data_IF_267408846505
#
_entry.id   IF_267408846505
#
_cell.length_a   1.000
_cell.length_b   1.000
_cell.length_c   1.000
_cell.angle_alpha   90.00
_cell.angle_beta   90.00
_cell.angle_gamma   90.00
#
_symmetry.space_group_name_H-M   'P 1'
#
loop_
_entity.id
_entity.type
_entity.pdbx_description
1 polymer ?
#
# COMPACT_ATOMS: atom_id res chain seq x y z
N UNK A 1 -32.21 -23.16 16.58
CA UNK A 1 -32.21 -22.00 16.07
C UNK A 1 -31.13 -21.42 15.64
N UNK A 2 -30.61 -21.80 14.37
CA UNK A 2 -29.28 -20.97 13.74
C UNK A 2 -29.32 -19.88 13.58
N UNK A 3 -28.71 -18.64 14.54
CA UNK A 3 -29.14 -17.27 13.91
C UNK A 3 -27.54 -17.36 13.08
N UNK A 4 -27.91 -16.79 11.97
CA UNK A 4 -26.80 -16.24 10.80
C UNK A 4 -27.03 -15.21 10.80
N UNK A 5 -25.51 -14.73 11.58
CA UNK A 5 -25.37 -13.14 11.49
C UNK A 5 -24.68 -12.75 10.05
N UNK A 6 -25.44 -12.61 9.21
CA UNK A 6 -25.01 -11.97 8.03
C UNK A 6 -24.08 -9.96 8.56
N UNK A 7 -22.88 -10.21 8.63
CA UNK A 7 -22.01 -9.20 8.44
C UNK A 7 -21.77 -8.98 7.22
N UNK A 8 -22.31 -7.37 6.96
CA UNK A 8 -22.38 -6.76 5.95
C UNK A 8 -20.99 -6.11 6.12
N UNK A 9 -19.59 -6.21 5.68
CA UNK A 9 -18.73 -5.79 5.48
C UNK A 9 -18.60 -4.91 4.53
N UNK A 10 -19.42 -3.39 4.67
CA UNK A 10 -18.80 -2.24 4.97
C UNK A 10 -18.15 -2.42 5.85
N UNK A 11 -16.65 -1.38 5.38
CA UNK A 11 -14.96 -1.42 5.88
C UNK A 11 -16.01 -0.88 7.22
N UNK A 12 -17.01 -0.66 7.90
CA UNK A 12 -17.73 -0.37 8.61
C UNK A 12 -17.35 -1.15 10.04
N UNK A 13 -16.78 -0.63 11.06
CA UNK A 13 -15.93 -0.55 12.18
C UNK A 13 -17.04 -0.19 12.81
N UNK A 14 -18.66 -1.19 12.77
CA UNK A 14 -19.77 -1.49 13.84
C UNK A 14 -19.00 -1.76 15.01
N UNK A 15 -19.43 -1.12 16.30
CA UNK A 15 -19.12 -1.92 17.81
C UNK A 15 -20.00 -3.27 17.54
N UNK A 16 -19.24 -4.48 17.88
CA UNK A 16 -20.12 -5.34 18.32
C UNK A 16 -21.39 -5.31 19.62
N UNK A 17 -22.72 -5.21 18.71
CA UNK A 17 -23.78 -5.65 19.74
C UNK A 17 -23.89 -6.83 19.89
N UNK A 18 -23.42 -7.15 21.15
CA UNK A 18 -23.27 -8.50 21.77
C UNK A 18 -25.26 -8.03 22.19
N UNK A 19 -25.95 -8.70 21.62
CA UNK A 19 -27.75 -9.26 21.62
C UNK A 19 -28.04 -9.95 22.99
N UNK A 20 -26.76 -9.67 24.48
CA UNK A 20 -27.61 -10.35 25.13
C UNK A 20 -29.20 -9.99 25.87
N UNK A 21 -30.17 -11.08 25.81
CA UNK A 21 -30.90 -11.16 26.62
C UNK A 21 -31.15 -10.79 28.25
N UNK A 22 -31.73 -9.17 28.63
CA UNK A 22 -32.22 -8.85 30.23
C UNK A 22 -30.96 -8.12 30.40
N UNK A 23 -30.98 -6.97 30.33
CA UNK A 23 -30.56 -6.12 32.03
C UNK A 23 -30.12 -4.46 31.14
N UNK A 24 -30.74 -3.62 31.68
CA UNK A 24 -30.65 -2.40 31.51
C UNK A 24 -29.42 -2.10 32.25
N UNK A 25 -28.46 -1.68 31.21
CA UNK A 25 -27.30 -1.18 31.43
C UNK A 25 -27.26 0.41 30.56
N UNK A 26 -27.50 0.85 32.04
CA UNK A 26 -27.32 2.27 31.40
C UNK A 26 -25.80 2.96 30.65
N UNK A 27 -26.10 3.13 29.50
CA UNK A 27 -24.78 3.49 28.56
C UNK A 27 -23.98 4.62 29.00
N UNK A 28 -23.03 5.10 29.52
CA UNK A 28 -22.56 5.92 29.61
C UNK A 28 -22.74 6.38 28.81
N UNK A 29 -22.38 8.27 29.00
CA UNK A 29 -22.84 9.19 27.57
C UNK A 29 -21.25 9.00 26.57
N UNK A 30 -21.23 9.05 25.37
CA UNK A 30 -20.09 9.02 24.99
C UNK A 30 -19.46 9.79 25.24
N UNK A 31 -18.37 9.45 25.63
CA UNK A 31 -16.72 10.55 25.97
C UNK A 31 -16.52 11.05 24.16
N UNK A 32 -16.39 12.01 24.59
CA UNK A 32 -16.42 12.65 23.22
C UNK A 32 -14.30 12.20 23.48
N UNK A 33 -13.99 10.79 22.32
CA UNK A 33 -13.19 11.15 21.87
C UNK A 33 -12.31 12.20 21.14
N UNK A 34 -11.75 13.20 21.61
CA UNK A 34 -10.95 14.15 20.88
C UNK A 34 -9.90 12.96 19.98
N UNK A 35 -10.57 12.66 19.03
CA UNK A 35 -9.89 12.22 18.21
C UNK A 35 -8.88 12.68 17.19
N UNK A 36 -7.57 13.11 17.50
CA UNK A 36 -6.27 14.12 16.82
C UNK A 36 -6.09 13.13 15.23
N UNK A 37 -6.71 13.10 14.72
CA UNK A 37 -6.67 12.66 13.24
C UNK A 37 -5.60 13.73 12.86
N UNK A 38 -4.30 13.15 12.15
CA UNK A 38 -3.22 14.48 11.59
C UNK A 38 -4.60 14.65 10.37
N UNK A 39 -4.24 16.41 10.36
CA UNK A 39 -4.47 16.79 8.94
C UNK A 39 -4.16 16.30 7.72
N UNK A 40 -5.11 15.77 7.09
CA UNK A 40 -3.99 15.22 5.53
C UNK A 40 -4.04 16.16 4.66
N UNK A 41 -2.37 15.94 4.22
CA UNK A 41 -2.15 17.12 2.91
C UNK A 41 -2.33 16.12 1.98
N UNK A 42 -2.97 16.86 0.91
CA UNK A 42 -3.14 16.84 -0.59
C UNK A 42 -1.54 17.10 -1.07
N UNK A 43 -0.84 16.25 -1.73
CA UNK A 43 0.24 16.29 -2.30
C UNK A 43 0.04 17.08 -3.85
N UNK A 44 0.65 17.20 -4.61
CA UNK A 44 1.01 17.23 -6.13
C UNK A 44 2.11 16.61 -6.76
N UNK A 45 2.10 15.84 -7.89
CA UNK A 45 2.85 15.02 -8.17
C UNK A 45 3.98 15.50 -9.46
N UNK A 46 5.16 15.64 -9.01
CA UNK A 46 5.64 16.13 -10.16
C UNK A 46 6.31 15.73 -11.13
N UNK A 47 6.20 15.56 -12.44
CA UNK A 47 6.61 14.59 -13.24
C UNK A 47 7.59 15.31 -14.40
N UNK A 48 8.30 14.84 -14.66
CA UNK A 48 9.51 15.11 -15.89
C UNK A 48 9.40 14.40 -17.12
N UNK A 49 9.30 15.22 -18.17
CA UNK A 49 9.07 15.30 -19.68
C UNK A 49 10.21 15.52 -20.30
N UNK A 50 10.26 15.45 -21.55
CA UNK A 50 11.31 15.93 -22.34
C UNK A 50 10.74 16.46 -23.99
N UNK A 51 11.31 17.86 -23.88
CA UNK A 51 10.95 18.67 -24.96
C UNK A 51 12.44 18.86 -26.02
N UNK A 52 12.53 18.14 -27.04
CA UNK A 52 13.76 18.23 -27.49
C UNK A 52 15.18 17.82 -26.67
N UNK A 53 15.96 18.68 -26.64
CA UNK A 53 16.84 18.84 -24.88
C UNK A 53 16.60 19.23 -24.11
N UNK A 54 15.03 19.75 -24.13
CA UNK A 54 14.91 20.56 -22.31
C UNK A 54 13.95 19.53 -21.96
N UNK A 55 14.47 19.23 -20.57
CA UNK A 55 13.65 18.32 -19.53
C UNK A 55 13.07 19.19 -18.52
N UNK A 56 12.09 19.35 -18.78
CA UNK A 56 11.12 20.54 -17.82
C UNK A 56 10.05 19.69 -16.73
N UNK A 57 9.74 20.35 -15.45
CA UNK A 57 8.82 19.83 -15.00
C UNK A 57 7.41 19.97 -15.03
N UNK A 58 6.86 18.94 -15.26
CA UNK A 58 5.17 19.20 -15.06
C UNK A 58 3.94 18.61 -14.19
N UNK A 59 3.09 19.05 -14.04
CA UNK A 59 1.63 19.00 -13.19
C UNK A 59 0.82 18.91 -13.99
N UNK A 60 0.56 19.26 -15.46
CA UNK A 60 -0.22 18.80 -15.64
C UNK A 60 -0.38 17.41 -16.95
N UNK A 61 -1.74 17.23 -17.06
CA UNK A 61 -1.80 15.99 -17.90
C UNK A 61 -1.70 16.35 -19.58
N UNK A 62 -2.36 17.55 -20.05
CA UNK A 62 -1.61 18.12 -21.23
C UNK A 62 -0.24 17.58 -21.51
N UNK A 63 0.98 18.14 -20.91
CA UNK A 63 1.92 18.08 -21.22
C UNK A 63 2.78 16.58 -21.29
N UNK A 64 1.88 15.79 -20.09
CA UNK A 64 2.57 14.58 -20.28
C UNK A 64 2.03 13.75 -21.35
N UNK A 65 0.93 14.22 -22.18
CA UNK A 65 0.41 13.61 -23.16
C UNK A 65 1.34 14.03 -24.66
N UNK A 66 1.59 15.37 -24.29
CA UNK A 66 2.08 15.92 -25.36
C UNK A 66 3.68 15.60 -25.68
N UNK A 67 4.53 15.37 -24.74
CA UNK A 67 6.02 15.02 -24.22
C UNK A 67 6.15 13.65 -23.90
N UNK A 68 7.30 13.06 -24.28
CA UNK A 68 7.74 11.95 -23.76
C UNK A 68 8.47 12.33 -22.10
N UNK A 69 7.48 11.47 -21.25
CA UNK A 69 7.26 11.09 -20.18
C UNK A 69 8.75 10.24 -19.50
N UNK A 70 9.41 11.11 -18.81
CA UNK A 70 10.70 10.47 -17.90
C UNK A 70 9.96 9.65 -17.07
N UNK A 71 9.24 10.20 -15.81
CA UNK A 71 8.73 9.49 -14.55
C UNK A 71 8.27 10.46 -13.81
N UNK A 72 7.87 10.33 -12.52
CA UNK A 72 7.36 10.63 -11.09
C UNK A 72 8.86 11.24 -10.57
N UNK A 73 9.17 12.50 -10.38
CA UNK A 73 10.57 12.56 -9.08
C UNK A 73 10.34 12.84 -8.12
N UNK A 74 9.26 13.91 -7.87
CA UNK A 74 8.62 14.39 -6.41
C UNK A 74 7.11 14.31 -6.12
N UNK A 75 6.62 14.23 -4.96
CA UNK A 75 5.63 14.94 -4.38
C UNK A 75 5.75 15.90 -3.59
N UNK A 76 4.80 16.81 -3.76
CA UNK A 76 5.00 17.92 -2.97
C UNK A 76 3.97 18.47 -2.60
N UNK A 77 3.24 19.59 -1.31
CA UNK A 77 2.02 19.97 -1.11
C UNK A 77 1.70 21.01 -2.18
N UNK A 78 0.32 20.93 -2.31
CA UNK A 78 -0.84 21.37 -3.73
C UNK A 78 -0.86 23.09 -2.63
N UNK A 79 -0.61 23.00 -1.21
CA UNK A 79 -1.39 24.12 -0.80
C UNK A 79 -0.20 25.26 -0.18
N UNK A 80 -0.71 26.38 -0.42
CA UNK A 80 0.74 26.63 0.72
C UNK A 80 0.13 27.19 1.88
N UNK A 81 0.96 26.82 3.08
CA UNK A 81 0.67 27.00 4.43
C UNK A 81 2.37 27.28 5.15
N UNK A 82 2.16 27.48 6.19
CA UNK A 82 3.29 28.49 7.13
C UNK A 82 4.46 26.59 7.23
N UNK A 83 6.10 27.28 7.31
CA UNK A 83 6.93 26.76 6.79
C UNK A 83 6.67 26.07 5.04
N UNK A 84 6.55 26.34 4.11
CA UNK A 84 6.41 26.12 2.92
C UNK A 84 6.65 27.13 1.90
N UNK A 85 7.40 26.85 0.65
CA UNK A 85 7.63 27.98 -0.25
C UNK A 85 6.91 27.89 -1.49
N UNK A 86 7.01 28.52 -2.27
CA UNK A 86 6.71 28.47 -3.82
C UNK A 86 7.50 27.94 -4.76
N UNK A 87 7.35 26.52 -5.12
CA UNK A 87 8.16 25.88 -6.36
C UNK A 87 7.60 26.60 -7.90
N UNK A 88 8.40 27.24 -8.29
CA UNK A 88 7.79 27.29 -9.54
C UNK A 88 8.93 26.83 -10.81
N UNK A 89 8.19 26.63 -12.24
CA UNK A 89 8.61 26.39 -13.45
C UNK A 89 8.88 27.64 -14.15
N UNK A 90 10.26 28.27 -14.42
CA UNK A 90 10.48 29.46 -15.49
C UNK A 90 10.59 28.84 -16.67
N UNK A 91 10.73 29.52 -17.43
CA UNK A 91 10.97 29.91 -18.84
C UNK A 91 11.85 30.76 -19.21
N UNK A 92 13.26 30.59 -19.85
CA UNK A 92 14.36 31.05 -20.41
C UNK A 92 13.50 32.85 -21.20
N UNK A 93 14.13 33.59 -21.67
CA UNK A 93 13.36 34.51 -22.64
C UNK A 93 12.79 34.22 -23.93
N UNK A 94 13.96 32.76 -24.57
CA UNK A 94 13.71 32.50 -25.86
C UNK A 94 12.64 31.18 -26.07
N UNK A 95 11.92 30.86 -25.04
CA UNK A 95 10.85 29.56 -24.59
C UNK A 95 11.37 28.57 -25.06
N UNK A 96 12.55 28.43 -24.85
CA UNK A 96 13.24 27.12 -25.16
C UNK A 96 14.00 26.03 -24.02
N UNK A 97 13.83 26.67 -22.93
CA UNK A 97 14.55 26.00 -21.57
C UNK A 97 13.94 26.18 -20.75
N UNK A 98 14.00 25.16 -19.82
CA UNK A 98 12.98 25.57 -18.00
C UNK A 98 14.21 25.52 -17.29
N UNK A 99 13.47 25.72 -16.22
CA UNK A 99 14.12 25.38 -14.79
C UNK A 99 13.17 25.54 -13.61
N UNK A 100 13.56 24.75 -12.24
CA UNK A 100 12.93 24.62 -11.73
C UNK A 100 13.46 25.53 -10.25
N UNK A 101 12.93 26.96 -9.47
CA UNK A 101 13.46 27.50 -8.80
C UNK A 101 12.51 27.96 -7.95
N UNK A 102 12.54 28.24 -6.42
CA UNK A 102 12.16 29.22 -5.11
C UNK A 102 12.21 30.74 -5.36
N UNK A 103 12.96 31.26 -6.23
CA UNK A 103 13.11 32.41 -6.44
C UNK A 103 13.39 32.78 -7.91
N UNK A 104 13.43 34.32 -8.25
CA UNK A 104 13.76 34.25 -9.19
C UNK A 104 15.43 33.78 -10.31
N UNK A 105 15.15 33.35 -11.07
CA UNK A 105 16.66 33.56 -11.99
C UNK A 105 17.24 34.11 -12.95
N UNK A 106 18.38 34.80 -13.15
CA UNK A 106 17.98 35.92 -14.31
C UNK A 106 17.99 34.83 -15.65
N UNK A 107 17.20 36.01 -16.14
CA UNK A 107 17.11 35.45 -17.61
C UNK A 107 15.73 34.72 -17.93
N UNK A 108 14.82 34.50 -16.93
CA UNK A 108 13.89 33.73 -16.92
C UNK A 108 13.06 34.43 -16.39
N UNK A 109 11.38 33.95 -16.72
CA UNK A 109 10.15 34.22 -16.08
C UNK A 109 9.39 33.16 -15.74
N UNK A 110 8.30 33.38 -14.69
CA UNK A 110 7.80 32.71 -13.87
C UNK A 110 6.48 31.40 -15.62
N UNK A 111 6.54 30.66 -15.15
CA UNK A 111 5.94 29.96 -16.79
C UNK A 111 4.67 29.02 -15.88
N UNK A 112 4.67 28.28 -14.70
CA UNK A 112 4.06 27.80 -13.77
C UNK A 112 4.14 27.48 -12.08
N UNK A 113 2.88 27.81 -11.17
CA UNK A 113 3.42 27.21 -10.11
C UNK A 113 3.00 25.41 -10.30
N UNK A 114 4.56 24.86 -9.76
CA UNK A 114 4.43 23.53 -9.37
C UNK A 114 4.30 22.93 -8.40
N UNK A 115 4.06 23.85 -7.34
CA UNK A 115 3.47 23.64 -5.72
C UNK A 115 4.03 24.30 -4.66
N UNK A 116 4.10 23.71 -3.29
CA UNK A 116 4.45 24.20 -2.15
C UNK A 116 5.28 23.49 -1.52
N UNK A 117 6.90 23.09 -1.10
CA UNK A 117 7.40 22.22 -0.98
C UNK A 117 7.58 23.11 0.34
N UNK A 118 8.35 21.97 1.29
CA UNK A 118 8.30 22.65 2.84
C UNK A 118 9.60 23.15 2.64
N UNK A 119 9.82 23.96 3.57
CA UNK A 119 11.31 24.70 3.74
C UNK A 119 12.18 24.54 4.60
N UNK A 120 12.11 23.18 5.05
CA UNK A 120 13.24 22.35 5.75
C UNK A 120 12.36 20.40 5.45
N UNK A 121 13.12 19.42 6.09
CA UNK A 121 13.29 18.40 6.62
C UNK A 121 12.16 18.23 7.13
N UNK A 122 11.26 18.44 7.48
CA UNK A 122 9.86 18.09 8.35
C UNK A 122 9.62 17.12 8.58
N UNK A 123 9.40 15.90 7.94
CA UNK A 123 8.85 14.94 7.96
C UNK A 123 9.65 13.40 7.78
N UNK A 124 9.38 12.44 8.26
CA UNK A 124 10.15 11.12 7.68
C UNK A 124 10.13 11.33 6.57
N UNK A 125 10.57 10.59 5.41
CA UNK A 125 10.95 10.72 4.31
C UNK A 125 10.78 11.69 3.20
N UNK A 126 11.12 13.34 3.53
CA UNK A 126 11.25 14.09 3.03
C UNK A 126 12.88 14.13 2.63
N UNK A 127 13.09 15.10 1.38
CA UNK A 127 14.18 14.84 1.06
C UNK A 127 14.52 16.17 0.52
N UNK A 128 15.50 16.66 0.42
CA UNK A 128 15.58 17.93 -0.29
C UNK A 128 15.66 17.84 -2.02
N UNK A 129 15.05 19.08 -2.57
CA UNK A 129 14.75 18.72 -4.00
C UNK A 129 15.97 19.17 -4.94
N UNK A 130 16.34 18.58 -5.61
CA UNK A 130 17.82 18.65 -6.09
C UNK A 130 17.44 18.95 -7.61
N UNK A 131 17.41 20.31 -8.35
CA UNK A 131 17.47 20.51 -9.55
C UNK A 131 19.08 20.25 -9.91
N UNK A 132 19.07 19.78 -11.03
CA UNK A 132 20.74 19.38 -11.76
C UNK A 132 20.76 20.21 -13.18
N UNK A 133 21.97 21.07 -13.68
CA UNK A 133 22.01 21.85 -14.64
C UNK A 133 23.47 21.44 -15.65
N UNK A 134 23.09 20.86 -16.75
CA UNK A 134 24.01 20.43 -17.82
C UNK A 134 24.61 21.75 -18.09
N UNK A 135 26.06 22.27 -17.98
CA UNK A 135 26.61 23.63 -18.47
C UNK A 135 26.46 23.53 -19.65
N UNK A 136 26.69 22.25 -20.56
CA UNK A 136 27.01 22.17 -21.93
C UNK A 136 26.17 22.39 -22.95
N UNK A 137 24.69 22.32 -22.25
CA UNK A 137 23.68 22.63 -23.37
C UNK A 137 22.76 23.68 -22.36
N UNK A 138 23.06 24.03 -20.95
CA UNK A 138 22.52 24.96 -20.18
C UNK A 138 21.34 24.49 -19.80
N UNK A 139 20.80 22.90 -20.22
CA UNK A 139 19.42 22.52 -20.03
C UNK A 139 19.22 22.19 -18.51
N UNK A 140 18.50 22.32 -17.70
CA UNK A 140 17.39 22.26 -15.86
C UNK A 140 16.86 20.60 -15.83
N UNK A 141 17.18 19.99 -15.04
CA UNK A 141 16.38 19.29 -14.56
C UNK A 141 16.02 18.74 -13.06
N UNK A 142 14.82 18.85 -12.53
CA UNK A 142 14.92 18.06 -11.33
C UNK A 142 14.98 16.06 -11.23
N UNK A 143 15.99 16.03 -10.82
CA UNK A 143 16.31 14.06 -10.08
C UNK A 143 16.00 14.38 -8.85
N UNK A 144 15.47 12.77 -8.96
CA UNK A 144 15.37 12.29 -7.59
C UNK A 144 16.62 12.04 -7.02
N UNK A 145 16.69 11.99 -5.56
CA UNK A 145 17.80 11.64 -4.69
C UNK A 145 18.98 10.11 -5.59
N UNK A 146 18.09 9.37 -5.86
CA UNK A 146 19.50 8.64 -6.47
C UNK A 146 19.58 8.57 -7.84
N UNK A 147 18.88 9.36 -8.54
CA UNK A 147 19.10 9.26 -10.10
C UNK A 147 20.19 10.41 -10.65
N UNK A 148 21.16 10.31 -11.00
CA UNK A 148 21.91 10.84 -12.22
C UNK A 148 21.88 10.93 -13.73
N UNK A 149 22.59 11.70 -14.26
CA UNK A 149 22.13 12.34 -15.47
C UNK A 149 23.44 12.49 -16.38
N UNK A 150 23.99 11.79 -17.08
CA UNK A 150 25.25 12.25 -17.53
C UNK A 150 25.45 14.13 -17.89
N UNK A 151 26.37 14.65 -17.71
CA UNK A 151 26.74 15.71 -17.61
C UNK A 151 25.87 17.25 -16.60
N UNK A 152 24.91 16.63 -16.03
CA UNK A 152 23.93 17.33 -14.84
C UNK A 152 25.08 17.35 -13.54
N UNK A 153 25.21 18.56 -13.42
CA UNK A 153 26.03 18.97 -12.15
C UNK A 153 24.51 19.32 -10.68
N UNK A 154 24.52 19.01 -9.66
CA UNK A 154 23.34 19.46 -8.63
C UNK A 154 23.77 20.96 -8.38
N UNK A 155 22.39 21.20 -8.28
CA UNK A 155 22.05 22.97 -7.80
C UNK A 155 20.97 22.64 -6.57
N UNK A 156 21.01 22.39 -5.56
CA UNK A 156 19.99 22.51 -4.36
C UNK A 156 19.59 23.46 -4.08
N UNK A 157 17.84 22.83 -4.54
CA UNK A 157 17.18 24.01 -3.50
C UNK A 157 16.92 23.96 -2.52
N UNK A 158 16.55 24.94 -1.98
CA UNK A 158 16.41 25.03 -0.65
C UNK A 158 15.18 24.90 -0.19
N UNK A 159 14.15 23.48 -0.74
CA UNK A 159 12.94 23.29 -1.05
C UNK A 159 12.92 21.58 -0.36
N UNK A 160 11.97 21.13 0.10
CA UNK A 160 11.81 19.33 0.31
C UNK A 160 10.46 18.66 -0.04
N UNK A 161 10.41 17.73 -0.26
CA UNK A 161 9.54 16.79 -0.95
C UNK A 161 9.64 15.63 -0.65
N UNK A 162 8.47 14.72 -1.12
CA UNK A 162 8.62 13.67 -1.24
C UNK A 162 9.40 12.67 -2.37
N UNK A 163 10.90 12.05 -2.59
CA UNK A 163 11.21 12.04 -3.71
C UNK A 163 10.78 10.02 -4.50
N UNK A 164 10.55 10.68 -5.52
CA UNK A 164 9.88 9.25 -6.05
C UNK A 164 11.06 8.97 -7.15
N UNK A 165 11.21 8.05 -7.81
CA UNK A 165 12.51 6.92 -8.59
C UNK A 165 11.48 7.62 -9.79
N UNK A 166 12.68 8.47 -10.81
CA UNK A 166 12.10 8.77 -12.21
C UNK A 166 11.73 8.12 -13.35
N UNK A 167 11.91 6.90 -13.21
CA UNK A 167 11.46 6.01 -14.07
C UNK A 167 9.73 5.27 -13.79
N UNK A 168 9.40 4.94 -14.72
CA UNK A 168 8.25 4.52 -15.27
C UNK A 168 8.21 2.99 -15.36
N UNK A 169 9.28 2.63 -15.10
CA UNK A 169 10.07 1.23 -15.63
C UNK A 169 9.33 0.54 -13.66
N UNK A 170 9.29 -0.81 -13.62
CA UNK A 170 9.21 -1.60 -12.05
C UNK A 170 10.44 -1.25 -11.38
N UNK A 171 11.07 -1.08 -10.67
CA UNK A 171 11.89 -1.52 -9.58
C UNK A 171 11.94 -2.28 -8.21
N UNK A 172 12.45 -3.47 -9.02
CA UNK A 172 12.18 -5.15 -8.56
C UNK A 172 12.99 -5.38 -7.49
N UNK A 173 12.67 -5.74 -6.13
CA UNK A 173 13.38 -6.22 -4.97
C UNK A 173 13.09 -7.75 -4.89
N UNK A 174 14.04 -8.44 -5.19
CA UNK A 174 13.96 -10.02 -5.31
C UNK A 174 14.47 -10.85 -3.93
N UNK A 175 13.81 -11.66 -3.02
CA UNK A 175 14.32 -12.46 -2.59
C UNK A 175 13.91 -13.83 -2.41
N UNK A 176 14.64 -14.87 -2.28
CA UNK A 176 14.24 -16.33 -2.31
C UNK A 176 14.80 -16.53 -0.68
N UNK A 177 14.15 -17.89 -0.47
CA UNK A 177 14.49 -18.94 0.51
C UNK A 177 13.12 -19.88 1.13
N UNK A 178 13.75 -20.98 1.59
CA UNK A 178 12.39 -21.68 1.53
C UNK A 178 11.84 -22.33 0.90
N UNK A 179 12.31 -22.49 -1.10
CA UNK A 179 11.49 -22.46 -1.87
C UNK A 179 10.67 -21.76 -2.62
N UNK A 180 10.48 -20.64 -1.51
CA UNK A 180 9.80 -19.26 -1.95
C UNK A 180 10.64 -18.29 -2.61
N UNK A 181 10.00 -17.70 -3.81
CA UNK A 181 11.02 -16.37 -4.22
C UNK A 181 9.69 -15.34 -3.79
N UNK A 182 9.86 -14.42 -3.69
CA UNK A 182 9.06 -12.72 -3.60
C UNK A 182 9.81 -11.58 -4.02
N UNK A 183 9.14 -10.68 -4.81
CA UNK A 183 9.33 -9.63 -5.55
C UNK A 183 8.24 -8.22 -4.38
N UNK A 184 8.98 -7.40 -4.02
CA UNK A 184 8.64 -6.13 -3.52
C UNK A 184 8.82 -5.09 -5.01
N UNK A 185 7.61 -4.35 -5.14
CA UNK A 185 7.86 -3.48 -6.44
C UNK A 185 7.75 -2.01 -5.88
N UNK A 186 9.18 -0.79 -5.37
CA UNK A 186 9.25 0.14 -5.03
C UNK A 186 8.36 1.34 -5.69
N UNK A 187 7.74 1.15 -7.18
CA UNK A 187 6.93 1.94 -7.65
C UNK A 187 5.75 2.34 -7.01
N UNK A 188 5.40 0.84 -6.57
CA UNK A 188 3.87 0.30 -5.16
C UNK A 188 4.56 0.28 -3.92
N UNK A 189 4.75 1.56 -3.56
CA UNK A 189 5.41 1.42 -1.87
C UNK A 189 6.25 0.45 -1.17
N UNK A 190 6.88 -0.67 -1.90
CA UNK A 190 7.40 -2.04 -1.42
C UNK A 190 6.12 -2.95 -1.16
N UNK A 191 5.19 -2.28 -1.45
CA UNK A 191 4.08 -3.70 -1.60
C UNK A 191 4.71 -5.13 -1.95
N UNK A 192 4.67 -6.20 -1.89
CA UNK A 192 4.76 -7.40 -2.43
C UNK A 192 3.75 -7.80 -3.75
N UNK A 193 5.08 -7.34 -4.71
CA UNK A 193 4.10 -7.72 -6.27
C UNK A 193 4.00 -9.10 -6.57
N UNK A 194 5.26 -9.77 -6.47
CA UNK A 194 5.10 -11.85 -6.80
C UNK A 194 5.72 -12.50 -5.69
N UNK A 195 4.91 -13.95 -6.11
CA UNK A 195 5.17 -14.46 -5.17
C UNK A 195 5.08 -16.00 -5.60
N UNK A 196 6.19 -16.58 -5.94
CA UNK A 196 6.44 -17.74 -6.30
C UNK A 196 6.73 -18.70 -5.55
N UNK A 197 6.19 -20.33 -5.75
CA UNK A 197 6.74 -21.35 -5.14
C UNK A 197 6.55 -22.08 -6.32
N UNK A 198 7.70 -23.31 -6.46
CA UNK A 198 7.95 -24.13 -7.47
C UNK A 198 7.21 -23.58 -9.11
N UNK A 199 7.70 -22.62 -9.25
CA UNK A 199 7.64 -21.50 -10.34
C UNK A 199 6.11 -21.08 -10.42
N UNK A 200 5.17 -21.30 -9.73
CA UNK A 200 3.87 -21.04 -9.99
C UNK A 200 4.14 -20.07 -9.08
N UNK A 201 3.49 -18.52 -9.66
CA UNK A 201 2.95 -17.44 -9.06
C UNK A 201 1.69 -17.45 -8.50
N UNK A 202 1.70 -17.28 -7.65
CA UNK A 202 0.50 -16.77 -6.72
C UNK A 202 -0.56 -15.34 -7.03
N UNK A 203 0.38 -14.42 -7.02
CA UNK A 203 0.00 -13.61 -6.73
C UNK A 203 -0.79 -12.45 -8.07
N UNK A 204 -1.66 -11.87 -7.75
CA UNK A 204 -2.32 -11.31 -9.15
C UNK A 204 -1.47 -9.87 -9.35
N UNK A 205 -0.34 -9.84 -9.91
CA UNK A 205 0.27 -8.22 -10.23
C UNK A 205 -0.16 -7.60 -11.13
N UNK A 206 -1.36 -7.93 -11.81
CA UNK A 206 -2.21 -7.12 -12.87
C UNK A 206 -3.16 -6.32 -12.16
N UNK A 207 -3.38 -6.60 -11.62
CA UNK A 207 -4.32 -5.79 -10.45
C UNK A 207 -2.89 -4.79 -9.47
N UNK A 208 -2.56 -3.77 -10.00
CA UNK A 208 -1.60 -2.97 -9.30
C UNK A 208 -2.45 -2.39 -7.83
N UNK A 209 -1.79 -2.05 -6.78
CA UNK A 209 -2.30 -2.05 -5.41
C UNK A 209 -3.14 -2.93 -4.98
N UNK A 210 -3.42 -4.27 -5.72
CA UNK A 210 -4.01 -4.79 -4.59
C UNK A 210 -3.10 -6.38 -4.06
N UNK A 211 -1.69 -5.76 -4.24
CA UNK A 211 -0.91 -7.45 -3.93
C UNK A 211 -1.43 -7.74 -2.53
N UNK A 212 0.40 -8.42 -2.21
CA UNK A 212 0.47 -8.71 -0.54
C UNK A 212 0.80 -7.18 0.03
N UNK A 213 -0.04 -6.70 0.41
CA UNK A 213 -0.01 -4.78 1.13
C UNK A 213 -0.30 -5.03 2.76
N UNK A 214 0.23 -3.72 3.39
CA UNK A 214 -0.62 -3.14 4.15
C UNK A 214 -1.37 -1.96 3.97
N UNK A 215 -2.46 -1.90 4.85
CA UNK A 215 -2.99 -0.46 4.98
C UNK A 215 -4.13 -0.53 6.25
N UNK A 216 -3.97 0.69 6.74
CA UNK A 216 -4.45 1.25 8.04
C UNK A 216 -5.72 2.07 8.01
N UNK A 217 -6.94 1.57 8.26
CA UNK A 217 -8.18 1.74 8.36
C UNK A 217 -8.44 2.73 9.62
N UNK A 218 -8.80 4.00 9.55
CA UNK A 218 -8.92 4.85 10.84
C UNK A 218 -10.05 5.89 10.56
N UNK A 219 -10.65 5.79 11.63
CA UNK A 219 -12.27 6.80 11.78
C UNK A 219 -13.20 5.80 11.60
N UNK A 220 -14.56 6.39 11.20
CA UNK A 220 -16.00 5.56 11.16
C UNK A 220 -16.44 5.73 9.65
N UNK A 221 -15.10 6.08 8.65
CA UNK A 221 -15.33 6.25 6.94
C UNK A 221 -14.61 5.62 6.33
N UNK A 222 -15.46 4.46 5.66
CA UNK A 222 -14.81 3.67 4.62
C UNK A 222 -13.61 3.86 3.90
N UNK A 223 -13.94 5.46 3.38
CA UNK A 223 -12.46 5.67 2.35
C UNK A 223 -11.18 6.56 3.09
N UNK A 224 -11.06 6.18 4.75
CA UNK A 224 -9.76 6.28 4.82
C UNK A 224 -8.83 5.44 5.18
N UNK A 225 -8.29 5.11 3.66
CA UNK A 225 -7.39 3.98 3.99
C UNK A 225 -5.64 4.15 3.31
N UNK A 226 -4.95 4.97 4.08
CA UNK A 226 -3.66 4.44 3.61
C UNK A 226 -2.93 3.47 3.74
N UNK A 227 -2.54 3.27 2.53
CA UNK A 227 -1.58 2.02 2.00
C UNK A 227 -0.97 1.87 1.99
N UNK A 228 0.31 0.84 1.63
CA UNK A 228 1.28 0.34 1.11
C UNK A 228 1.67 0.91 -0.75
N UNK A 229 0.50 0.33 -1.33
CA UNK A 229 0.71 0.42 -2.98
C UNK A 229 0.36 1.72 -3.38
N UNK A 230 0.00 2.68 -2.08
CA UNK A 230 -0.93 4.12 -2.74
C UNK A 230 -2.46 4.06 -3.73
N UNK A 231 -2.01 5.35 -4.37
CA UNK A 231 -3.52 5.23 -4.90
C UNK A 231 -3.96 4.49 -5.51
N UNK A 232 -4.92 3.25 -5.84
CA UNK A 232 -5.37 2.38 -6.40
C UNK A 232 -6.89 2.88 -7.11
N UNK A 233 -7.66 4.14 -7.51
CA UNK A 233 -8.47 4.53 -7.70
C UNK A 233 -8.51 5.65 -8.41
N UNK A 234 -7.13 6.74 -8.60
CA UNK A 234 -6.60 7.01 -10.03
C UNK A 234 -5.54 5.92 -11.23
N UNK A 235 -5.53 5.11 -10.08
CA UNK A 235 -4.86 4.38 -10.97
C UNK A 235 -5.75 3.18 -12.63
N UNK A 236 -5.21 3.50 -13.56
CA UNK A 236 -5.33 3.75 -14.53
C UNK A 236 -4.77 2.38 -15.61
N UNK A 237 -5.09 0.98 -15.56
CA UNK A 237 -4.55 0.04 -15.79
C UNK A 237 -4.40 0.01 -17.21
N UNK A 238 -4.72 0.59 -17.84
CA UNK A 238 -4.22 0.77 -19.26
C UNK A 238 -2.87 2.50 -19.71
N UNK A 239 -2.70 2.95 -18.44
CA UNK A 239 -1.19 3.53 -18.54
C UNK A 239 -0.93 3.37 -17.21
N UNK A 240 0.27 2.47 -17.53
CA UNK A 240 1.24 2.03 -16.32
C UNK A 240 2.27 3.83 -16.07
N UNK A 241 2.53 4.20 -16.98
CA UNK A 241 3.28 5.65 -16.53
C UNK A 241 2.77 6.34 -15.15
N UNK A 242 1.12 6.16 -14.91
CA UNK A 242 0.74 7.11 -13.65
C UNK A 242 0.39 6.01 -12.79
N UNK A 243 1.36 6.08 -12.05
CA UNK A 243 1.38 5.18 -10.64
C UNK A 243 1.40 5.60 -9.53
N UNK A 244 0.95 6.07 -8.82
CA UNK A 244 0.58 7.03 -7.69
C UNK A 244 1.31 6.03 -6.17
N UNK A 245 2.50 5.17 -6.39
CA UNK A 245 2.82 4.28 -5.29
C UNK A 245 2.97 5.43 -3.89
N UNK A 246 2.64 4.80 -2.57
CA UNK A 246 3.66 5.64 -1.89
C UNK A 246 5.05 5.56 -2.18
N UNK A 247 5.58 7.03 -1.42
CA UNK A 247 6.94 7.51 -0.93
C UNK A 247 7.93 6.03 0.04
N UNK A 248 9.12 5.60 -0.53
CA UNK A 248 9.80 4.44 -0.30
C UNK A 248 10.67 5.07 0.55
N UNK A 249 10.61 4.66 2.33
CA UNK A 249 11.61 5.19 3.27
C UNK A 249 13.03 4.27 3.35
N UNK A 250 12.25 3.08 3.03
CA UNK A 250 13.51 1.63 2.86
C UNK A 250 13.01 1.02 1.82
N UNK A 251 14.26 0.55 1.21
CA UNK A 251 13.76 -0.55 0.23
C UNK A 251 15.01 -1.99 0.30
N UNK A 252 14.95 -2.87 1.04
CA UNK A 252 16.29 -3.53 0.87
C UNK A 252 15.86 -4.86 1.43
N UNK A 253 17.45 -6.26 1.21
CA UNK A 253 16.91 -7.47 1.55
C UNK A 253 18.42 -7.05 2.57
N UNK A 254 18.30 -8.18 3.61
CA UNK A 254 19.11 -8.23 4.87
C UNK A 254 18.88 -9.56 5.19
N UNK A 255 19.97 -10.32 5.15
CA UNK A 255 19.77 -12.13 4.78
C UNK A 255 18.56 -12.50 4.10
N UNK A 256 17.32 -13.52 5.16
CA UNK A 256 16.71 -13.74 4.34
C UNK A 256 15.21 -12.68 4.51
N UNK A 257 15.49 -11.70 5.20
CA UNK A 257 14.42 -10.71 5.63
C UNK A 257 14.39 -9.55 4.10
N UNK A 258 13.50 -9.15 3.61
CA UNK A 258 13.26 -8.00 3.06
C UNK A 258 11.91 -7.01 3.42
N UNK A 259 12.80 -5.82 3.56
CA UNK A 259 12.04 -4.61 4.26
C UNK A 259 11.93 -3.47 3.97
N UNK A 260 11.05 -2.89 3.83
CA UNK A 260 10.15 -2.09 2.86
C UNK A 260 9.43 -0.88 4.15
N UNK A 261 9.36 -0.07 3.93
CA UNK A 261 8.70 1.57 4.20
C UNK A 261 8.21 2.34 3.54
N UNK A 262 7.16 3.17 3.63
CA UNK A 262 7.02 4.06 2.99
C UNK A 262 5.85 4.81 4.14
N UNK A 263 5.32 6.13 2.87
CA UNK A 263 5.17 6.94 3.85
C UNK A 263 3.58 6.83 2.65
N UNK A 264 2.65 6.18 3.80
CA UNK A 264 1.45 5.65 2.81
C UNK A 264 0.46 6.88 2.10
N UNK A 265 0.34 6.68 0.58
CA UNK A 265 -0.87 7.17 0.67
C UNK A 265 -2.43 6.64 1.12
N UNK A 266 -3.57 7.61 0.76
CA UNK A 266 -4.36 7.26 0.51
C UNK A 266 -5.39 6.48 -0.60
N UNK A 267 -6.12 5.58 -0.34
CA UNK A 267 -6.40 4.77 -1.50
C UNK A 267 -7.11 5.21 -1.98
N UNK A 268 -8.14 5.85 -1.96
CA UNK A 268 -9.24 7.40 -2.15
C UNK A 268 -9.14 8.58 -2.10
N UNK A 269 -8.15 9.59 -2.80
CA UNK A 269 -7.46 10.70 -2.55
C UNK A 269 -9.17 11.91 -2.83
N UNK A 270 -10.30 11.18 -3.16
CA UNK A 270 -11.45 11.95 -3.87
C UNK A 270 -11.96 12.52 -2.28
N UNK A 271 -12.07 12.36 -1.41
CA UNK A 271 -12.69 12.15 0.01
C UNK A 271 -11.89 13.16 0.74
N UNK A 272 -11.29 13.95 0.63
CA UNK A 272 -10.17 15.08 0.95
C UNK A 272 -9.90 16.14 -0.40
N UNK A 273 -10.78 15.89 -1.25
CA UNK A 273 -10.95 16.78 -2.79
C UNK A 273 -9.44 16.26 -3.42
N UNK A 274 -8.62 15.22 -3.63
CA UNK A 274 -7.65 14.79 -4.55
C UNK A 274 -8.17 14.34 -5.53
N UNK A 275 -7.58 13.87 -7.08
CA UNK A 275 -7.42 13.18 -7.61
C UNK A 275 -6.42 12.11 -8.40
N UNK A 276 -6.60 12.33 -9.30
CA UNK A 276 -5.00 11.39 -10.19
C UNK A 276 -4.07 12.26 -10.23
N UNK A 277 -4.04 13.47 -9.95
CA UNK A 277 -2.56 14.08 -9.53
C UNK A 277 -2.27 14.66 -8.29
N UNK A 278 -3.45 14.75 -7.26
CA UNK A 278 -3.55 15.11 -6.61
C UNK A 278 -3.83 13.94 -5.20
N UNK A 279 -2.73 13.25 -4.31
CA UNK A 279 -2.76 12.18 -4.04
C UNK A 279 -2.83 12.54 -2.37
N UNK A 280 -3.45 11.43 -1.43
CA UNK A 280 -3.62 12.22 0.00
C UNK A 280 -2.28 12.19 1.03
N UNK A 281 -1.84 12.46 1.77
CA UNK A 281 -0.87 11.29 2.83
C UNK A 281 -1.41 12.31 4.22
N UNK A 282 -1.19 11.32 5.24
CA UNK A 282 -0.95 11.83 6.68
C UNK A 282 0.31 12.15 7.15
N UNK A 283 1.03 13.03 7.28
CA UNK A 283 2.27 13.24 8.38
C UNK A 283 2.70 12.51 9.14
N UNK A 284 3.24 11.77 9.07
CA UNK A 284 4.24 10.73 10.43
C UNK A 284 3.88 9.66 10.39
N UNK A 285 2.23 9.48 9.56
CA UNK A 285 2.28 7.98 8.86
C UNK A 285 3.09 7.16 8.45
N UNK A 286 3.89 6.04 8.83
CA UNK A 286 4.45 5.04 8.30
C UNK A 286 4.08 3.73 8.25
N UNK A 287 3.84 2.96 6.65
CA UNK A 287 3.79 1.46 7.18
C UNK A 287 4.96 1.07 6.50
N UNK A 288 4.91 -0.21 6.82
CA UNK A 288 5.93 -1.09 6.47
C UNK A 288 5.99 -2.91 6.54
N UNK A 289 6.93 -3.03 5.76
CA UNK A 289 7.03 -4.96 6.57
C UNK A 289 8.42 -5.17 6.34
N UNK A 290 8.45 -6.19 7.22
CA UNK A 290 10.02 -7.05 7.54
C UNK A 290 9.15 -8.59 6.97
N UNK A 291 9.60 -8.89 5.99
CA UNK A 291 9.09 -9.93 5.36
C UNK A 291 10.20 -11.10 5.64
N UNK A 292 10.08 -11.98 6.41
CA UNK A 292 11.35 -13.05 6.57
C UNK A 292 10.68 -14.26 5.80
N UNK A 293 11.94 -15.04 4.99
CA UNK A 293 11.23 -15.95 4.97
C UNK A 293 12.06 -16.87 5.06
N UNK A 294 11.73 -18.51 4.70
CA UNK A 294 12.37 -20.14 5.70
C UNK A 294 12.08 -19.46 6.73
N UNK A 295 10.33 -19.04 7.30
CA UNK A 295 10.87 -19.00 9.19
C UNK A 295 11.40 -20.07 9.55
N UNK A 296 12.28 -20.02 10.79
CA UNK A 296 12.78 -20.94 11.72
C UNK A 296 13.07 -22.55 10.71
N UNK A 297 13.72 -22.03 9.35
CA UNK A 297 13.98 -23.32 8.76
C UNK A 297 12.59 -24.00 8.25
N UNK A 298 11.95 -23.88 8.34
CA UNK A 298 10.42 -24.50 7.99
C UNK A 298 9.69 -24.75 6.40
N UNK A 299 11.03 -24.15 5.89
CA UNK A 299 10.85 -24.34 4.29
C UNK A 299 10.17 -22.68 3.54
N UNK A 300 8.71 -23.59 2.57
CA UNK A 300 7.98 -22.60 2.74
C UNK A 300 6.92 -21.27 3.59
N UNK A 301 7.64 -21.11 4.50
CA UNK A 301 6.62 -20.39 5.66
C UNK A 301 7.76 -18.98 5.83
N UNK A 302 6.97 -17.83 5.51
CA UNK A 302 7.29 -16.52 5.83
C UNK A 302 6.59 -16.10 6.67
N UNK A 303 7.16 -14.90 7.65
CA UNK A 303 6.92 -14.41 8.38
C UNK A 303 6.76 -13.09 7.95
N UNK A 304 5.19 -12.43 8.14
CA UNK A 304 5.21 -10.83 7.56
C UNK A 304 4.98 -10.33 8.61
N UNK A 305 5.93 -9.70 8.75
CA UNK A 305 5.63 -8.35 10.33
C UNK A 305 5.43 -6.76 9.58
N UNK A 306 4.09 -6.65 9.98
CA UNK A 306 3.81 -5.23 10.11
C UNK A 306 4.49 -4.65 10.65
N UNK A 307 5.37 -3.34 10.41
CA UNK A 307 5.09 -2.11 11.12
C UNK A 307 4.47 -1.20 10.56
N UNK A 308 3.95 -0.82 11.30
CA UNK A 308 2.92 0.76 11.93
C UNK A 308 3.64 2.23 12.55
N UNK A 309 3.81 3.06 12.02
CA UNK A 309 4.33 4.10 12.99
C UNK A 309 3.03 5.11 12.80
N UNK A 310 2.00 5.57 14.05
CA UNK A 310 1.71 6.51 14.37
C UNK A 310 1.82 8.43 14.58
N UNK A 311 1.55 8.69 14.66
CA UNK A 311 2.25 10.18 14.64
C UNK A 311 1.19 10.48 16.12
N UNK A 312 0.59 10.53 16.05
CA UNK A 312 -0.77 10.39 17.36
C UNK A 312 -1.67 9.29 17.59
N UNK A 313 -2.24 8.77 18.65
CA UNK A 313 -2.89 7.79 18.91
C UNK A 313 -4.54 8.00 17.85
N UNK A 314 -4.95 6.93 17.25
CA UNK A 314 -6.06 6.75 16.47
C UNK A 314 -7.07 5.87 16.56
N UNK A 315 -8.32 5.91 16.43
CA UNK A 315 -9.57 4.64 16.02
C UNK A 315 -9.63 4.20 14.99
N UNK A 316 -8.91 3.25 14.35
CA UNK A 316 -9.17 2.33 13.58
C UNK A 316 -8.65 0.73 13.46
N UNK A 317 -8.60 0.16 12.61
CA UNK A 317 -8.03 -1.27 12.11
C UNK A 317 -7.04 -0.93 11.46
N UNK A 318 -5.89 -2.31 11.66
CA UNK A 318 -4.94 -2.55 10.33
C UNK A 318 -5.60 -3.68 9.61
N UNK A 319 -5.65 -3.97 8.58
CA UNK A 319 -5.93 -4.55 7.14
C UNK A 319 -4.45 -5.08 7.15
N UNK A 320 -3.86 -6.03 7.33
CA UNK A 320 -2.62 -6.08 7.04
C UNK A 320 -2.13 -7.82 7.65
N UNK A 321 -1.67 -8.57 6.70
CA UNK A 321 -1.68 -7.96 5.07
C UNK A 321 -2.81 -8.23 4.74
N UNK A 322 -3.55 -7.38 3.36
CA UNK A 322 -3.85 -7.98 2.37
C UNK A 322 -3.50 -8.44 1.43
N UNK A 323 -4.02 -9.97 0.62
CA UNK A 323 -3.55 -10.19 -0.07
C UNK A 323 -4.32 -10.60 -1.38
N UNK A 324 -3.98 -10.67 -2.86
CA UNK A 324 -4.90 -10.46 -3.59
C UNK A 324 -4.04 -11.69 -4.67
N UNK A 325 -4.71 -13.15 -5.04
CA UNK A 325 -4.10 -14.23 -6.03
C UNK A 325 -4.56 -13.88 -6.85
N UNK A 326 -4.23 -15.13 -7.82
CA UNK A 326 -4.97 -14.82 -8.98
C UNK A 326 -6.08 -15.94 -8.88
N UNK A 327 -7.18 -15.60 -9.94
CA UNK A 327 -8.61 -15.98 -9.84
C UNK A 327 -8.49 -17.65 -9.81
N UNK A 328 -7.57 -18.17 -10.52
CA UNK A 328 -7.59 -19.78 -10.01
C UNK A 328 -7.45 -20.01 -8.84
N UNK A 329 -6.93 -19.70 -7.88
CA UNK A 329 -7.22 -19.88 -6.39
C UNK A 329 -8.96 -19.79 -5.60
N UNK A 330 -9.55 -20.39 -6.58
CA UNK A 330 -11.01 -20.21 -6.43
C UNK A 330 -11.53 -21.36 -5.10
N UNK A 331 -10.95 -22.00 -4.32
CA UNK A 331 -11.01 -23.10 -3.40
C UNK A 331 -10.72 -22.59 -1.94
N UNK A 332 -11.50 -22.48 -0.59
CA UNK A 332 -11.02 -21.77 0.31
C UNK A 332 -11.62 -23.15 1.58
N UNK A 333 -10.38 -22.88 2.80
CA UNK A 333 -10.90 -23.55 3.91
C UNK A 333 -10.26 -22.63 4.88
N UNK A 334 -10.63 -23.09 6.03
CA UNK A 334 -10.39 -22.68 7.51
C UNK A 334 -9.56 -24.04 7.99
N UNK A 335 -8.80 -23.26 8.85
CA UNK A 335 -8.06 -23.81 9.65
C UNK A 335 -7.87 -23.83 11.30
N UNK A 336 -8.35 -24.65 12.37
CA UNK A 336 -8.21 -24.54 13.15
C UNK A 336 -7.22 -25.48 14.01
N UNK A 337 -5.48 -25.43 13.97
CA UNK A 337 -4.51 -26.38 14.90
C UNK A 337 -4.73 -26.62 15.97
N UNK A 338 -5.97 -26.06 16.79
CA UNK A 338 -5.39 -26.76 18.20
C UNK A 338 -6.53 -27.67 18.25
N UNK A 339 -7.60 -27.84 17.35
CA UNK A 339 -8.42 -28.58 17.06
C UNK A 339 -8.44 -29.92 16.11
N UNK A 340 -7.27 -29.77 15.51
CA UNK A 340 -6.65 -30.56 13.96
C UNK A 340 -7.56 -30.40 12.90
N UNK A 341 -8.69 -29.24 12.68
CA UNK A 341 -10.02 -29.19 11.90
C UNK A 341 -9.34 -28.38 10.36
N UNK A 342 -9.47 -29.47 9.19
CA UNK A 342 -9.22 -28.14 8.35
C UNK A 342 -10.88 -28.14 7.64
N UNK A 343 -11.69 -27.07 7.40
CA UNK A 343 -13.14 -27.10 7.35
C UNK A 343 -12.56 -27.01 5.69
N UNK A 344 -13.06 -27.05 4.54
CA UNK A 344 -13.72 -26.62 3.30
C UNK A 344 -15.24 -25.85 3.60
N UNK A 345 -15.04 -24.38 3.07
CA UNK A 345 -15.94 -23.53 2.83
C UNK A 345 -16.66 -23.53 1.88
N UNK A 346 -17.87 -24.58 1.91
CA UNK A 346 -19.03 -24.34 0.98
C UNK A 346 -19.64 -23.59 0.79
N UNK A 347 -20.56 -22.94 -0.33
CA UNK A 347 -21.00 -22.07 -0.49
C UNK A 347 -20.24 -20.96 -1.51
N UNK A 348 -21.32 -19.71 -2.02
CA UNK A 348 -20.60 -19.00 -2.96
C UNK A 348 -19.53 -17.76 -2.21
N UNK A 349 -18.58 -17.69 -2.83
CA UNK A 349 -17.24 -16.73 -2.01
C UNK A 349 -18.42 -15.26 -2.14
N UNK A 350 -18.46 -13.51 -1.38
CA UNK A 350 -18.88 -13.02 -1.82
C UNK A 350 -18.04 -12.60 -2.75
N UNK A 351 -18.50 -11.38 -3.52
CA UNK A 351 -17.96 -10.74 -4.71
C UNK A 351 -17.86 -9.43 -4.31
N UNK A 352 -16.62 -9.43 -4.07
CA UNK A 352 -16.07 -7.51 -3.32
C UNK A 352 -16.71 -6.78 -4.89
N UNK A 353 -17.44 -7.19 -6.27
CA UNK A 353 -17.48 -6.54 -7.17
C UNK A 353 -18.63 -5.41 -7.15
N UNK A 354 -20.01 -5.91 -6.59
CA UNK A 354 -20.76 -5.05 -5.85
C UNK A 354 -20.51 -3.98 -5.13
N UNK A 355 -19.52 -3.82 -4.37
CA UNK A 355 -18.77 -2.82 -3.96
C UNK A 355 -18.70 -1.22 -4.63
N UNK A 356 -18.32 -1.84 -5.66
CA UNK A 356 -17.50 -1.04 -6.91
C UNK A 356 -19.05 -0.15 -7.28
N UNK A 357 -20.58 -0.98 -7.42
CA UNK A 357 -21.57 -0.23 -7.95
C UNK A 357 -22.63 -0.25 -7.14
N UNK A 358 -22.04 -0.17 -5.21
CA UNK A 358 -23.49 0.14 -4.52
C UNK A 358 -22.93 0.23 -2.74
N UNK A 359 -21.66 0.37 -3.36
CA UNK A 359 -20.89 0.53 -1.28
C UNK A 359 -21.02 -0.70 -0.83
N UNK A 360 -21.68 -1.47 -1.02
CA UNK A 360 -21.94 -2.60 -0.23
C UNK A 360 -20.95 -3.63 -0.69
N UNK A 361 -19.69 -3.81 0.85
CA UNK A 361 -18.66 -5.27 0.60
C UNK A 361 -19.01 -5.98 1.52
N UNK A 362 -18.84 -7.31 0.64
CA UNK A 362 -19.22 -8.82 1.36
C UNK A 362 -18.35 -9.38 1.11
N UNK A 363 -17.48 -9.33 2.93
CA UNK A 363 -16.60 -10.57 2.87
C UNK A 363 -17.24 -11.79 3.83
N UNK A 364 -16.83 -12.95 3.54
CA UNK A 364 -16.62 -13.63 4.70
C UNK A 364 -16.01 -13.61 5.89
N UNK A 365 -16.07 -13.30 6.80
CA UNK A 365 -15.04 -12.76 7.80
C UNK A 365 -15.45 -14.64 8.72
N UNK A 366 -14.21 -14.79 9.02
CA UNK A 366 -13.57 -16.22 9.67
C UNK A 366 -12.82 -15.86 10.78
N UNK A 367 -13.56 -16.20 12.17
CA UNK A 367 -12.80 -16.39 13.21
C UNK A 367 -12.08 -17.64 13.60
N UNK A 368 -10.79 -17.69 14.23
CA UNK A 368 -9.96 -18.90 14.17
C UNK A 368 -9.12 -18.97 15.43
N UNK A 369 -9.34 -18.77 16.46
CA UNK A 369 -8.59 -19.11 17.87
C UNK A 369 -7.05 -18.94 17.69
N UNK A 370 -6.64 -20.18 16.82
CA UNK A 370 -5.47 -20.63 16.64
C UNK A 370 -5.24 -21.19 14.71
N UNK A 371 -4.61 -20.65 14.01
CA UNK A 371 -4.52 -21.31 12.75
C UNK A 371 -4.96 -20.01 11.89
N UNK A 372 -5.42 -20.62 10.87
CA UNK A 372 -5.66 -19.65 9.46
C UNK A 372 -7.01 -19.79 8.48
N UNK A 373 -6.98 -18.97 7.84
CA UNK A 373 -7.20 -19.51 6.46
C UNK A 373 -6.36 -20.19 5.04
N UNK A 374 -6.74 -20.58 4.08
CA UNK A 374 -6.11 -21.29 2.88
C UNK A 374 -7.13 -21.41 1.30
N UNK A 375 -6.03 -20.97 0.19
CA UNK A 375 -6.80 -20.47 -0.58
C UNK A 375 -6.17 -21.52 -1.74
N UNK A 376 -6.67 -22.60 -2.43
CA UNK A 376 -6.18 -23.35 -3.43
C UNK A 376 -6.40 -22.92 -4.59
N UNK A 377 -5.75 -23.48 -5.40
CA UNK A 377 -6.29 -24.09 -6.99
C UNK A 377 -7.48 -25.07 -6.89
N UNK A 378 -8.04 -25.49 -8.07
CA UNK A 378 -9.15 -26.49 -8.06
C UNK A 378 -8.28 -27.92 -7.79
N UNK A 379 -7.23 -28.39 -7.50
CA UNK A 379 -6.47 -29.98 -7.94
C UNK A 379 -5.65 -29.31 -6.10
N UNK A 380 -5.60 -28.63 -5.16
CA UNK A 380 -5.41 -28.94 -3.91
C UNK A 380 -3.90 -28.39 -3.96
N UNK A 381 -3.17 -28.40 -5.19
CA UNK A 381 -1.55 -28.68 -5.15
C UNK A 381 -1.23 -27.57 -5.00
N UNK A 382 -1.92 -26.48 -5.14
CA UNK A 382 -0.94 -25.08 -5.18
C UNK A 382 -2.00 -24.25 -4.15
N UNK A 383 -1.76 -24.10 -2.95
CA UNK A 383 -1.96 -23.50 -2.03
C UNK A 383 -1.57 -22.39 -1.07
N UNK A 384 -2.10 -21.37 -0.56
CA UNK A 384 -1.26 -20.34 0.13
C UNK A 384 -2.54 -20.19 1.14
N UNK A 385 -1.64 -20.44 2.53
CA UNK A 385 -2.32 -20.72 3.61
C UNK A 385 -1.75 -19.01 4.31
N UNK A 386 -2.73 -18.50 5.21
CA UNK A 386 -2.53 -16.97 6.03
C UNK A 386 -2.51 -18.11 7.86
N UNK A 387 -1.61 -17.77 8.50
CA UNK A 387 -1.81 -18.24 9.85
C UNK A 387 -1.18 -17.30 10.81
N UNK A 388 -2.27 -16.65 11.81
CA UNK A 388 -2.65 -16.17 12.92
C UNK A 388 -2.97 -16.32 13.89
N UNK A 389 -2.71 -15.65 14.83
CA UNK A 389 -2.99 -15.95 16.40
C UNK A 389 -4.43 -15.17 17.10
N UNK A 390 -5.55 -15.24 17.25
CA UNK A 390 -6.97 -14.38 17.37
C UNK A 390 -6.93 -14.72 18.85
N UNK A 391 -5.76 -13.78 20.24
CA UNK A 391 -6.04 -14.07 21.18
C UNK A 391 -5.87 -12.19 21.69
N UNK A 392 -6.39 -11.78 21.54
CA UNK A 392 -7.17 -10.85 22.69
C UNK A 392 -6.27 -9.93 23.39
N UNK A 393 -4.81 -9.85 22.51
CA UNK A 393 -3.81 -8.68 23.35
C UNK A 393 -3.15 -7.88 21.79
N UNK A 394 -2.63 -6.46 21.86
CA UNK A 394 -2.14 -6.36 21.01
C UNK A 394 -1.06 -6.76 19.99
N UNK A 395 -1.59 -6.49 19.02
CA UNK A 395 -0.97 -7.48 17.60
C UNK A 395 -1.21 -8.78 17.46
N UNK A 396 -2.34 -9.29 18.23
CA UNK A 396 -3.26 -10.36 17.46
C UNK A 396 -4.04 -9.86 16.38
N UNK A 397 -4.51 -11.01 15.33
CA UNK A 397 -5.41 -11.18 14.41
C UNK A 397 -6.66 -11.19 14.88
N UNK A 398 -7.86 -10.15 14.68
CA UNK A 398 -9.24 -10.62 15.34
C UNK A 398 -9.85 -11.02 14.12
N UNK A 399 -9.81 -10.84 13.24
CA UNK A 399 -10.59 -12.09 12.40
C UNK A 399 -9.75 -12.19 10.54
N UNK A 400 -10.12 -12.71 10.01
CA UNK A 400 -9.62 -13.26 8.64
C UNK A 400 -10.74 -13.02 7.90
N UNK A 401 -10.58 -12.59 6.55
CA UNK A 401 -11.61 -12.39 5.52
C UNK A 401 -10.89 -12.68 4.39
N UNK A 402 -12.31 -13.68 3.31
CA UNK A 402 -12.17 -13.94 2.26
C UNK A 402 -12.58 -13.62 1.57
N UNK A 403 -12.97 -13.31 -0.12
CA UNK A 403 -13.89 -12.65 -1.09
C UNK A 403 -13.14 -12.89 -2.39
N UNK A 404 -13.81 -12.46 -3.17
CA UNK A 404 -13.39 -12.48 -4.58
C UNK A 404 -13.60 -11.19 -5.27
N UNK A 405 -13.16 -11.03 -6.26
CA UNK A 405 -13.07 -9.87 -7.38
C UNK A 405 -13.39 -10.63 -8.62
N UNK A 406 -14.28 -10.68 -9.42
CA UNK A 406 -14.33 -11.11 -10.85
C UNK A 406 -15.22 -10.51 -11.60
N UNK A 407 -14.58 -8.85 -11.57
CA UNK A 407 -15.43 -7.64 -12.54
C UNK A 407 -14.93 -7.45 -13.83
N UNK A 408 -13.88 -8.30 -14.28
CA UNK A 408 -13.54 -7.74 -15.32
C UNK A 408 -13.03 -8.82 -16.32
N UNK A 409 -13.27 -9.67 -15.62
CA UNK A 409 -13.50 -11.22 -16.57
C UNK A 409 -12.18 -12.11 -16.86
N UNK A 410 -12.54 -13.20 -17.19
CA UNK A 410 -10.90 -14.34 -17.08
C UNK A 410 -10.15 -13.45 -18.59
N UNK A 411 -9.13 -12.92 -18.13
CA UNK A 411 -7.95 -12.91 -18.87
C UNK A 411 -7.21 -13.79 -18.65
N UNK A 412 -6.20 -13.91 -19.88
CA UNK A 412 -5.22 -14.90 -19.39
C UNK A 412 -4.34 -14.39 -18.05
N UNK A 413 -3.86 -15.03 -17.16
CA UNK A 413 -3.32 -14.90 -16.09
C UNK A 413 -2.24 -13.44 -15.58
N UNK A 414 -1.98 -13.09 -16.48
CA UNK A 414 -1.17 -11.75 -16.47
C UNK A 414 -1.81 -10.22 -16.78
N UNK A 415 -3.14 -10.45 -17.35
CA UNK A 415 -3.69 -9.43 -18.06
C UNK A 415 -5.43 -9.22 -17.52
N UNK A 416 -5.40 -10.17 -16.94
CA UNK A 416 -6.75 -10.20 -15.63
C UNK A 416 -6.63 -9.80 -14.41
N UNK A 417 -8.05 -8.28 -14.40
CA UNK A 417 -7.70 -8.05 -12.69
C UNK A 417 -8.38 -8.64 -12.22
N UNK A 418 -9.26 -9.71 -12.27
CA UNK A 418 -10.21 -10.39 -11.79
C UNK A 418 -9.03 -11.51 -10.20
N UNK A 419 -9.51 -11.66 -9.19
CA UNK A 419 -8.52 -11.75 -8.09
C UNK A 419 -8.99 -12.60 -6.77
N UNK A 420 -8.48 -13.51 -6.36
CA UNK A 420 -9.28 -14.11 -5.05
C UNK A 420 -8.34 -13.64 -3.78
N UNK A 421 -9.35 -12.56 -3.37
CA UNK A 421 -8.82 -12.23 -1.75
C UNK A 421 -8.44 -12.39 -0.31
N UNK A 422 -7.69 -12.09 0.25
CA UNK A 422 -8.08 -12.04 1.77
C UNK A 422 -7.63 -11.20 2.59
N UNK A 423 -7.91 -11.16 4.02
CA UNK A 423 -7.44 -10.13 4.77
C UNK A 423 -6.89 -10.51 5.94
N UNK A 424 -6.02 -10.76 6.78
CA UNK A 424 -5.46 -10.65 8.17
C UNK A 424 -6.25 -8.75 8.68
N UNK A 425 -7.48 -9.02 9.45
CA UNK A 425 -7.63 -7.96 10.58
C UNK A 425 -6.67 -7.97 11.98
N UNK A 426 -6.23 -7.08 12.20
CA UNK A 426 -5.42 -6.50 13.59
C UNK A 426 -6.42 -5.15 14.52
N UNK A 427 -6.63 -5.46 15.81
CA UNK A 427 -6.82 -4.38 16.09
C UNK A 427 -7.87 -3.57 15.55
N UNK A 428 -8.83 -3.89 16.09
CA UNK A 428 -10.35 -2.70 15.75
C UNK A 428 -10.33 -1.75 17.33
N UNK A 429 -10.26 -0.72 17.07
CA UNK A 429 -10.22 0.36 18.14
C UNK A 429 -9.16 1.26 18.28
N UNK A 430 -9.13 1.45 19.64
CA UNK A 430 -7.96 2.53 19.41
C UNK A 430 -6.35 1.72 19.13
N UNK A 431 -5.61 2.52 18.69
CA UNK A 431 -4.40 2.30 18.08
C UNK A 431 -3.30 3.33 19.12
N UNK A 432 -2.79 3.03 19.64
CA UNK A 432 -1.57 3.86 20.63
C UNK A 432 -0.58 4.53 19.25
N UNK A 433 -0.19 5.98 19.71
CA UNK A 433 0.73 6.55 19.17
C UNK A 433 2.24 6.19 19.22
N UNK A 434 3.10 5.74 18.31
CA UNK A 434 4.35 5.59 18.02
C UNK A 434 4.47 4.41 17.66
N UNK A 435 5.26 3.17 17.21
CA UNK A 435 5.49 2.05 16.97
C UNK A 435 4.87 0.98 16.89
N UNK A 436 4.02 0.07 16.67
CA UNK A 436 3.60 -0.87 16.80
C UNK A 436 3.68 -2.17 15.64
N UNK A 437 4.12 -3.50 15.69
CA UNK A 437 3.67 -4.74 14.85
C UNK A 437 2.96 -5.49 15.17
N UNK A 438 2.73 -6.28 14.07
CA UNK A 438 1.74 -7.37 13.85
C UNK A 438 2.57 -8.23 13.14
N UNK A 439 2.31 -9.68 13.49
CA UNK A 439 2.47 -10.74 12.51
C UNK A 439 1.70 -11.75 12.08
N UNK A 440 1.58 -12.34 10.76
CA UNK A 440 1.20 -13.13 10.46
C UNK A 440 2.24 -13.97 9.56
N UNK A 441 1.73 -15.27 8.93
CA UNK A 441 2.54 -16.31 8.21
C UNK A 441 1.82 -16.57 7.57
N UNK A 442 2.64 -16.71 5.98
CA UNK A 442 2.13 -16.86 4.76
C UNK A 442 2.71 -18.35 4.76
N UNK A 443 2.07 -19.14 3.84
CA UNK A 443 2.61 -20.34 3.67
C UNK A 443 2.45 -20.96 2.37
N UNK A 444 3.36 -21.22 1.56
CA UNK A 444 2.83 -21.77 0.26
C UNK A 444 3.42 -23.48 -0.06
N UNK A 445 2.30 -23.95 -0.12
CA UNK A 445 2.37 -25.68 -0.57
C UNK A 445 0.88 -26.32 -1.08
N UNK A 446 1.07 -27.60 -1.13
CA UNK A 446 -0.37 -28.42 -1.00
C UNK A 446 -1.24 -27.27 0.01
N UNK A 447 -2.34 -27.56 -0.27
CA UNK A 447 -3.46 -27.72 1.19
C UNK A 447 -3.27 -28.23 2.37
N UNK A 448 -2.60 -30.03 2.35
CA UNK A 448 -2.43 -31.14 3.16
C UNK A 448 -0.81 -30.39 3.74
N UNK A 449 0.13 -29.92 2.93
CA UNK A 449 1.36 -29.29 3.59
C UNK A 449 1.11 -28.13 4.50
N UNK A 450 0.62 -27.14 3.79
CA UNK A 450 -0.01 -25.92 4.76
C UNK A 450 -0.50 -26.19 5.98
N UNK A 451 -1.63 -26.96 6.35
CA UNK A 451 -2.30 -27.16 6.85
C UNK A 451 -1.20 -27.86 8.47
N UNK A 452 -0.13 -28.78 7.63
CA UNK A 452 1.24 -29.19 8.28
C UNK A 452 1.78 -27.75 8.71
N UNK A 453 2.05 -27.14 8.18
CA UNK A 453 2.65 -26.62 8.64
C UNK A 453 2.22 -24.92 9.42
N UNK A 454 0.78 -24.72 9.18
CA UNK A 454 0.06 -24.70 10.57
C UNK A 454 0.53 -25.05 11.86
N UNK A 455 0.05 -26.31 11.77
CA UNK A 455 0.57 -27.44 12.64
C UNK A 455 1.93 -26.88 13.73
N UNK A 456 3.09 -27.22 12.79
CA UNK A 456 4.19 -26.57 13.17
C UNK A 456 4.32 -25.53 13.90
N UNK A 457 3.67 -24.48 13.30
CA UNK A 457 3.96 -22.78 13.93
C UNK A 457 2.94 -23.04 15.35
N UNK A 458 1.88 -23.25 15.46
CA UNK A 458 1.36 -23.93 16.76
C UNK A 458 1.95 -24.33 17.85
N UNK A 459 2.89 -25.53 17.26
CA UNK A 459 3.63 -26.62 18.23
C UNK A 459 4.83 -25.64 18.45
N UNK A 460 5.52 -24.90 17.61
CA UNK A 460 6.39 -24.21 18.19
C UNK A 460 6.41 -22.60 19.02
N UNK A 461 4.67 -22.56 19.43
CA UNK A 461 4.48 -22.01 20.32
C UNK A 461 4.00 -20.22 19.78
N UNK A 462 4.23 -20.43 18.17
CA UNK A 462 3.57 -19.14 17.82
C UNK A 462 2.04 -19.23 18.43
N UNK A 463 1.75 -17.50 19.15
CA UNK A 463 0.49 -17.78 19.47
C UNK A 463 0.59 -15.88 19.42
#
# INVERSE_FOLDING_TARGET
MRCTLTLVCSLLILPILESGCGGERSIPPPVASHSTVPTPTLLRTLYRVVNGSDRMTTIGPDERSSYPLEGQVYYVPDQPASGRTTLNRLINSGGTDHADAISNLSGYSEDMVLGFPWTSASGSGVSQLSEFLNSGTGDYALLAPSESLPGYNPQPLAAYGYPRFGSASEVLLSLSAGGVTVQSNEVAGGATWRWFWNSVQFLNHADYGREIQAAFYYGTTPDLNPNEAGDQLTFNFLDPSIKHGSPVLQFQNQGTTQITRAVPLNWNPTVYGGDQDHPVIWDGLVLGKDLTLDFNNLGPVARYTTQVVLPATAEGGIQNPAGYLLSSFNRYWTYDARLLRLSEVTGTMPDGCAHLTDNTFGGTSFFVDFGGIIMSDASGANAMGVYGVSIGQGGSVSYFAMFKFFCWGDGPFETSADNTAWSAVYGTGTIPAGETTYNVFLITDSVQNVTARMDDLFRLGVR
#
